data_IF_262371301057
#
_entry.id   IF_262371301057
#
_cell.length_a   1.000
_cell.length_b   1.000
_cell.length_c   1.000
_cell.angle_alpha   90.00
_cell.angle_beta   90.00
_cell.angle_gamma   90.00
#
_symmetry.space_group_name_H-M   'P 1'
#
loop_
_entity.id
_entity.type
_entity.pdbx_description
1 polymer ?
#
# COMPACT_ATOMS: atom_id res chain seq x y z
N UNK A 1 -43.57 -60.21 -6.91
CA UNK A 1 -42.84 -59.01 -7.03
C UNK A 1 -43.42 -58.22 -7.39
N UNK A 2 -43.32 -56.86 -6.84
CA UNK A 2 -44.16 -55.67 -6.50
C UNK A 2 -42.99 -54.69 -6.62
N UNK A 3 -42.96 -53.02 -7.31
CA UNK A 3 -42.31 -52.71 -7.54
C UNK A 3 -42.32 -51.65 -6.60
N UNK A 4 -40.74 -51.40 -5.88
CA UNK A 4 -40.96 -50.79 -5.00
C UNK A 4 -40.09 -49.27 -5.43
N UNK A 5 -41.20 -48.29 -4.41
CA UNK A 5 -40.89 -46.78 -4.81
C UNK A 5 -39.93 -46.30 -4.20
N UNK A 6 -38.74 -46.47 -4.94
CA UNK A 6 -37.29 -45.64 -4.07
C UNK A 6 -37.76 -44.02 -4.89
N UNK A 7 -38.46 -43.41 -4.61
CA UNK A 7 -38.60 -41.94 -3.91
C UNK A 7 -37.32 -41.81 -3.25
N UNK A 8 -36.19 -41.39 -3.78
CA UNK A 8 -35.08 -40.29 -3.35
C UNK A 8 -35.75 -39.13 -3.78
N UNK A 9 -36.71 -38.81 -2.34
CA UNK A 9 -37.06 -37.58 -1.50
C UNK A 9 -35.31 -36.53 -1.24
N UNK A 10 -35.06 -36.33 -1.94
CA UNK A 10 -33.60 -35.43 -1.85
C UNK A 10 -34.42 -34.49 -0.72
N UNK A 11 -34.24 -34.67 0.42
CA UNK A 11 -34.70 -33.27 1.36
C UNK A 11 -34.57 -32.00 1.28
N UNK A 12 -35.71 -31.76 0.57
CA UNK A 12 -35.48 -29.66 0.22
C UNK A 12 -36.06 -28.74 1.88
N UNK A 13 -34.95 -28.26 1.95
CA UNK A 13 -35.39 -27.48 3.38
C UNK A 13 -36.41 -26.89 2.70
N UNK A 14 -37.68 -26.18 3.98
CA UNK A 14 -38.84 -25.50 3.26
C UNK A 14 -38.60 -24.30 3.10
N UNK A 15 -39.27 -23.97 2.81
CA UNK A 15 -39.60 -22.34 2.78
C UNK A 15 -38.90 -21.05 3.49
N UNK A 16 -39.61 -21.79 4.90
CA UNK A 16 -39.43 -21.31 6.11
C UNK A 16 -37.34 -21.29 6.75
N UNK A 17 -36.82 -22.17 6.13
CA UNK A 17 -35.30 -22.62 6.56
C UNK A 17 -34.58 -21.53 5.91
N UNK A 18 -34.40 -20.73 6.62
CA UNK A 18 -33.23 -19.62 6.77
C UNK A 18 -32.05 -20.10 7.29
N UNK A 19 -30.98 -20.27 5.80
CA UNK A 19 -29.46 -20.20 5.75
C UNK A 19 -28.70 -19.67 6.74
N UNK A 20 -28.08 -20.64 7.50
CA UNK A 20 -26.89 -20.01 8.24
C UNK A 20 -26.27 -18.59 7.76
N UNK A 21 -26.06 -18.11 8.88
CA UNK A 21 -24.99 -16.96 8.01
C UNK A 21 -23.55 -17.26 8.27
N UNK A 22 -23.15 -16.53 7.01
CA UNK A 22 -21.71 -17.06 6.71
C UNK A 22 -20.79 -16.61 8.14
N UNK A 23 -19.65 -17.45 8.62
CA UNK A 23 -18.78 -17.04 9.71
C UNK A 23 -18.34 -15.50 9.00
N UNK A 24 -17.63 -14.74 10.27
CA UNK A 24 -17.05 -13.55 9.91
C UNK A 24 -15.50 -14.28 9.86
N UNK A 25 -15.19 -14.21 8.24
CA UNK A 25 -14.18 -14.40 7.59
C UNK A 25 -12.76 -13.06 8.31
N UNK A 26 -11.89 -13.58 8.95
CA UNK A 26 -10.96 -12.91 9.74
C UNK A 26 -10.27 -11.76 8.18
N UNK A 27 -9.61 -10.48 8.95
CA UNK A 27 -9.14 -9.71 7.89
C UNK A 27 -8.18 -10.49 6.79
N UNK A 28 -7.43 -11.84 6.63
CA UNK A 28 -6.99 -11.99 5.84
C UNK A 28 -7.29 -12.80 4.33
N UNK A 29 -8.20 -13.39 5.48
CA UNK A 29 -9.38 -14.13 4.12
C UNK A 29 -10.14 -13.04 3.56
N UNK A 30 -10.94 -12.27 3.91
CA UNK A 30 -12.19 -10.87 3.35
C UNK A 30 -10.72 -10.16 2.64
N UNK A 31 -9.99 -9.35 2.99
CA UNK A 31 -8.86 -8.49 1.98
C UNK A 31 -8.25 -8.92 1.34
N UNK A 32 -7.81 -10.67 0.82
CA UNK A 32 -7.65 -11.43 -0.41
C UNK A 32 -8.56 -11.63 -1.07
N UNK A 33 -10.15 -11.80 -1.18
CA UNK A 33 -10.94 -11.75 -1.33
C UNK A 33 -11.80 -10.90 -2.28
N UNK A 34 -11.52 -9.73 -1.68
CA UNK A 34 -11.75 -7.96 -1.81
C UNK A 34 -10.31 -7.54 -2.68
N UNK A 35 -9.50 -7.88 -2.54
CA UNK A 35 -8.39 -7.66 -3.77
C UNK A 35 -8.32 -8.45 -5.23
N UNK A 36 -9.03 -9.77 -4.71
CA UNK A 36 -9.34 -10.63 -5.91
C UNK A 36 -10.19 -10.22 -7.26
N UNK A 37 -11.19 -9.91 -6.26
CA UNK A 37 -12.54 -9.05 -7.01
C UNK A 37 -12.39 -7.78 -7.36
N UNK A 38 -11.64 -7.26 -6.59
CA UNK A 38 -11.76 -5.58 -7.32
C UNK A 38 -10.36 -5.18 -8.51
N UNK A 39 -9.06 -6.72 -8.05
CA UNK A 39 -8.26 -6.27 -8.78
C UNK A 39 -7.91 -7.34 -10.17
N UNK A 40 -8.45 -8.12 -9.93
CA UNK A 40 -8.54 -9.37 -10.59
C UNK A 40 -7.18 -10.90 -10.06
N UNK A 41 -7.53 -11.87 -10.69
CA UNK A 41 -6.27 -12.53 -10.14
C UNK A 41 -4.82 -12.03 -10.48
N UNK A 42 -3.58 -11.58 -10.21
CA UNK A 42 -2.88 -10.90 -10.65
C UNK A 42 -1.68 -12.32 -10.30
N UNK A 43 -0.94 -12.65 -11.02
CA UNK A 43 0.71 -13.76 -10.66
C UNK A 43 1.83 -13.03 -9.90
N UNK A 44 1.58 -13.75 -8.66
CA UNK A 44 2.36 -13.05 -7.68
C UNK A 44 3.64 -12.42 -7.88
N UNK A 45 4.53 -13.51 -8.90
CA UNK A 45 5.40 -12.30 -9.58
C UNK A 45 5.62 -11.00 -9.94
N UNK A 46 4.11 -10.98 -10.15
CA UNK A 46 4.08 -9.16 -10.92
C UNK A 46 3.80 -8.56 -9.91
N UNK A 47 3.60 -8.81 -8.50
CA UNK A 47 2.93 -8.31 -7.45
C UNK A 47 4.11 -7.90 -6.58
N UNK A 48 5.61 -8.96 -6.65
CA UNK A 48 6.51 -8.92 -6.14
C UNK A 48 7.40 -7.56 -6.63
N UNK A 49 7.53 -7.76 -8.24
CA UNK A 49 8.34 -6.90 -9.39
C UNK A 49 7.49 -5.39 -8.71
N UNK A 50 6.54 -5.12 -8.37
CA UNK A 50 5.85 -3.90 -7.95
C UNK A 50 6.02 -3.26 -6.33
N UNK A 51 6.22 -4.13 -5.71
CA UNK A 51 6.84 -3.63 -4.18
C UNK A 51 8.29 -3.31 -4.34
N UNK A 52 9.09 -4.50 -5.15
CA UNK A 52 10.56 -3.76 -5.23
C UNK A 52 10.76 -2.73 -5.93
N UNK A 53 9.72 -2.36 -7.02
CA UNK A 53 9.91 -0.82 -7.55
C UNK A 53 9.50 0.02 -6.84
N UNK A 54 8.14 0.03 -6.34
CA UNK A 54 8.25 0.87 -5.03
C UNK A 54 9.38 1.45 -3.88
N UNK A 55 9.69 0.14 -2.93
CA UNK A 55 10.90 0.34 -2.45
C UNK A 55 12.36 0.67 -3.33
N UNK A 56 12.19 0.81 -4.00
CA UNK A 56 13.39 1.67 -4.76
C UNK A 56 13.02 3.00 -5.10
N UNK A 57 11.92 3.41 -5.55
CA UNK A 57 11.64 4.49 -5.81
C UNK A 57 11.72 5.07 -4.42
N UNK A 58 10.94 4.96 -3.12
CA UNK A 58 11.13 5.06 -1.81
C UNK A 58 12.67 5.39 -1.55
N UNK A 59 13.59 4.71 -1.83
CA UNK A 59 14.85 4.53 -1.19
C UNK A 59 15.53 6.24 -2.03
N UNK A 60 15.01 6.32 -3.19
CA UNK A 60 16.02 7.26 -4.02
C UNK A 60 14.95 9.07 -3.61
N UNK A 61 13.81 8.71 -3.50
CA UNK A 61 13.00 9.88 -3.19
C UNK A 61 13.46 10.36 -1.82
N UNK A 62 13.82 9.62 -0.95
CA UNK A 62 14.55 9.92 0.50
C UNK A 62 15.60 9.99 0.27
N UNK A 63 16.43 9.77 -0.35
CA UNK A 63 18.33 10.35 -1.12
C UNK A 63 17.94 11.75 -1.52
N UNK A 64 16.54 12.00 -2.75
CA UNK A 64 16.77 13.04 -3.00
C UNK A 64 16.31 14.40 -1.97
N UNK A 65 15.55 14.25 -1.05
CA UNK A 65 15.18 15.16 -0.46
C UNK A 65 15.80 15.61 1.05
N UNK A 66 16.78 14.44 1.09
CA UNK A 66 17.67 14.68 2.41
C UNK A 66 19.30 15.67 1.10
N UNK A 67 19.48 15.36 -0.16
CA UNK A 67 20.17 16.43 -1.03
C UNK A 67 19.83 17.48 -0.98
N UNK A 68 18.13 18.20 -1.53
CA UNK A 68 18.22 19.42 -1.50
C UNK A 68 17.70 20.12 -0.19
N UNK A 69 17.07 18.99 1.18
CA UNK A 69 17.79 19.95 2.30
C UNK A 69 18.90 20.36 2.50
N UNK A 70 20.28 19.42 2.17
CA UNK A 70 21.79 19.97 2.48
C UNK A 70 21.88 21.03 1.48
N UNK A 71 21.36 21.32 0.21
CA UNK A 71 21.94 22.38 -0.56
C UNK A 71 21.51 23.35 -0.02
N UNK A 72 19.81 23.69 0.36
CA UNK A 72 19.22 24.83 0.78
C UNK A 72 20.31 25.28 1.95
N UNK A 73 20.54 24.17 3.25
CA UNK A 73 21.28 24.74 4.13
C UNK A 73 22.51 25.22 3.96
N UNK A 74 23.19 24.76 3.18
CA UNK A 74 24.74 24.72 3.01
C UNK A 74 24.54 26.55 1.75
N UNK A 75 23.68 26.92 1.11
CA UNK A 75 23.23 27.92 0.75
C UNK A 75 22.74 29.07 1.68
N UNK A 76 21.91 28.95 2.30
CA UNK A 76 22.04 29.98 3.34
C UNK A 76 22.72 29.71 4.24
N UNK A 77 23.66 28.98 4.99
CA UNK A 77 25.03 29.32 5.74
C UNK A 77 26.27 30.20 4.71
N UNK A 78 25.69 29.93 3.33
CA UNK A 78 26.87 30.74 2.50
C UNK A 78 26.60 31.96 2.27
N UNK A 79 25.04 32.39 2.44
CA UNK A 79 24.19 33.82 2.27
C UNK A 79 24.94 34.14 3.39
N UNK A 80 24.55 33.83 4.63
CA UNK A 80 25.29 34.25 6.24
C UNK A 80 26.33 34.87 6.49
N UNK A 81 27.04 33.81 6.01
CA UNK A 81 29.38 34.41 5.64
C UNK A 81 29.06 35.45 4.18
N UNK A 82 28.18 35.80 3.05
CA UNK A 82 28.51 36.38 2.70
C UNK A 82 28.09 37.71 2.99
N UNK A 83 27.45 37.80 3.61
CA UNK A 83 26.84 39.24 4.02
C UNK A 83 27.99 40.00 5.31
N UNK A 84 28.69 38.86 5.80
CA UNK A 84 30.27 39.83 6.89
C UNK A 84 31.28 39.98 5.87
N UNK A 85 31.29 41.29 5.81
CA UNK A 85 32.65 41.43 4.94
C UNK A 85 32.80 41.39 3.41
N UNK A 86 31.52 41.58 2.88
CA UNK A 86 31.38 42.05 1.90
C UNK A 86 31.44 43.82 1.39
N UNK A 87 31.44 43.74 0.37
CA UNK A 87 31.70 45.39 -0.23
C UNK A 87 30.64 46.43 -0.02
N UNK A 88 28.89 45.42 -0.24
CA UNK A 88 28.14 46.17 0.39
C UNK A 88 27.66 45.67 1.70
N UNK A 89 28.20 44.46 2.33
CA UNK A 89 27.92 43.55 3.35
C UNK A 89 28.01 44.84 4.81
N UNK A 90 27.95 44.25 6.25
CA UNK A 90 28.74 44.88 7.35
C UNK A 90 30.28 44.79 7.58
N UNK A 91 30.84 46.02 7.73
CA UNK A 91 32.13 45.69 7.58
C UNK A 91 32.41 45.08 9.25
N UNK A 92 33.52 43.44 8.62
CA UNK A 92 34.20 42.85 9.26
C UNK A 92 35.41 44.19 10.24
N UNK A 93 34.65 44.29 11.80
CA UNK A 93 35.76 44.75 12.77
C UNK A 93 36.88 43.96 13.32
N UNK A 94 38.10 43.99 13.29
CA UNK A 94 39.12 42.74 13.40
C UNK A 94 39.09 43.55 15.16
#
# INVERSE_FOLDING_TARGET
>A
MGPTSDNNDVHRPGALKQQNKRFKSGRHRSQHEIKRSTKGRVAEKKHARSLKRLNVTNKQDRLNTAIQIRKQKLQANREIRQTIGAIDGVPQII
#
